data_IF_589595890702
#
_entry.id   IF_589595890702
#
_cell.length_a   1.000
_cell.length_b   1.000
_cell.length_c   1.000
_cell.angle_alpha   90.00
_cell.angle_beta   90.00
_cell.angle_gamma   90.00
#
_symmetry.space_group_name_H-M   'P 1'
#
loop_
_entity.id
_entity.type
_entity.pdbx_description
1 polymer ?
#
# COMPACT_ATOMS: atom_id res chain seq x y z
N UNK A 1 10.64 9.86 -20.04
CA UNK A 1 10.53 8.03 -20.19
C UNK A 1 11.07 7.39 -19.00
N UNK A 2 10.35 7.06 -17.95
CA UNK A 2 11.07 6.15 -17.25
C UNK A 2 9.83 5.05 -16.67
N UNK A 3 10.34 3.60 -17.04
CA UNK A 3 9.54 2.73 -17.22
C UNK A 3 8.92 2.82 -15.55
N UNK A 4 7.42 2.44 -15.76
CA UNK A 4 6.41 2.49 -14.14
C UNK A 4 7.27 1.31 -12.96
N UNK A 5 7.80 2.16 -12.57
CA UNK A 5 8.58 1.45 -11.40
C UNK A 5 7.71 0.96 -10.26
N UNK A 6 7.29 -0.34 -10.64
CA UNK A 6 5.95 -0.83 -9.45
C UNK A 6 6.49 -1.46 -8.45
N UNK A 7 6.46 -1.62 -7.31
CA UNK A 7 6.63 -2.39 -6.16
C UNK A 7 5.87 -3.20 -5.69
N UNK A 8 5.94 -4.74 -5.87
CA UNK A 8 5.75 -5.61 -5.78
C UNK A 8 6.34 -6.25 -4.23
N UNK A 9 4.71 -6.35 -3.31
CA UNK A 9 5.02 -6.68 -1.61
C UNK A 9 3.69 -7.96 -1.43
N UNK A 10 4.85 -9.35 -0.85
CA UNK A 10 3.93 -9.93 -0.65
C UNK A 10 4.40 -10.32 1.23
N UNK A 11 2.68 -10.33 1.58
CA UNK A 11 3.35 -10.25 3.18
C UNK A 11 2.82 -11.66 3.51
N UNK A 12 3.43 -12.38 4.06
CA UNK A 12 3.43 -13.90 4.43
C UNK A 12 3.49 -13.76 6.30
N UNK A 13 3.53 -12.99 6.87
CA UNK A 13 3.67 -12.99 8.12
C UNK A 13 2.31 -13.48 8.96
N UNK A 14 2.42 -14.59 9.72
CA UNK A 14 1.41 -14.92 10.59
C UNK A 14 0.33 -13.61 11.22
N UNK A 15 1.20 -12.55 11.76
CA UNK A 15 -0.05 -11.48 12.43
C UNK A 15 0.79 -10.39 11.87
N UNK A 16 -0.06 -9.25 11.90
CA UNK A 16 -0.23 -8.20 11.62
C UNK A 16 -0.52 -7.38 12.49
N UNK A 17 0.74 -6.90 13.94
CA UNK A 17 -0.17 -5.82 14.25
C UNK A 17 -0.34 -4.45 13.87
N UNK A 18 -1.58 -3.73 14.69
CA UNK A 18 -2.19 -2.46 13.81
C UNK A 18 -0.90 -1.43 13.66
N UNK A 19 0.30 -1.62 15.24
CA UNK A 19 1.23 -0.53 14.55
C UNK A 19 1.97 -0.54 13.48
N UNK A 20 1.96 -2.41 12.75
CA UNK A 20 2.97 -2.39 11.40
C UNK A 20 2.53 -1.93 10.40
N UNK A 21 0.99 -2.30 10.46
CA UNK A 21 -0.07 -1.30 9.24
C UNK A 21 0.38 -0.24 8.92
N UNK A 22 0.45 0.45 10.20
CA UNK A 22 0.64 2.01 9.80
C UNK A 22 1.81 2.28 9.37
N UNK A 23 2.85 1.68 10.28
CA UNK A 23 4.28 1.84 9.35
C UNK A 23 4.36 1.73 7.92
N UNK A 24 3.81 0.55 7.45
CA UNK A 24 3.77 0.09 6.17
C UNK A 24 3.24 1.49 5.21
N UNK A 25 1.41 1.43 5.69
CA UNK A 25 1.08 2.84 5.17
C UNK A 25 1.79 4.20 4.94
N UNK A 26 2.47 4.47 5.96
CA UNK A 26 3.42 5.28 5.58
C UNK A 26 4.62 5.53 4.89
N UNK A 27 5.18 4.10 4.73
CA UNK A 27 6.15 3.99 3.51
C UNK A 27 5.28 3.86 2.13
N UNK A 28 4.19 3.11 1.73
CA UNK A 28 3.13 3.07 0.86
C UNK A 28 3.13 4.48 0.38
N UNK A 29 3.38 5.66 1.10
CA UNK A 29 2.74 7.05 0.69
C UNK A 29 4.09 7.36 0.57
N UNK A 30 4.61 7.27 0.98
CA UNK A 30 6.16 7.72 0.15
C UNK A 30 6.62 7.22 -0.96
N UNK A 31 6.37 5.98 -1.37
CA UNK A 31 6.79 5.35 -2.37
C UNK A 31 5.59 5.71 -3.53
N UNK A 32 4.23 6.28 -3.33
CA UNK A 32 3.46 6.52 -4.09
C UNK A 32 3.61 8.13 -4.56
N UNK A 33 4.20 8.97 -3.46
CA UNK A 33 4.38 9.88 -3.65
C UNK A 33 5.88 10.18 -4.86
N UNK A 34 6.37 9.23 -4.77
CA UNK A 34 7.54 9.14 -5.45
C UNK A 34 7.65 8.84 -6.89
N UNK A 35 6.06 8.63 -7.41
CA UNK A 35 5.51 8.55 -8.95
C UNK A 35 5.69 6.95 -9.34
N UNK A 36 5.60 5.55 -7.73
CA UNK A 36 5.51 4.17 -7.92
C UNK A 36 4.39 3.77 -7.41
N UNK A 37 3.94 2.99 -8.51
CA UNK A 37 2.86 2.27 -8.56
C UNK A 37 3.21 1.04 -7.05
N UNK A 38 2.42 0.55 -6.36
CA UNK A 38 2.32 -0.26 -5.12
C UNK A 38 1.38 -1.27 -4.96
N UNK A 39 1.89 -2.54 -5.16
CA UNK A 39 1.16 -3.77 -5.32
C UNK A 39 1.20 -4.90 -4.12
N UNK A 40 0.32 -4.91 -2.76
CA UNK A 40 0.53 -5.65 -2.32
C UNK A 40 -0.73 -6.61 -2.25
N UNK A 41 0.28 -8.34 -2.07
CA UNK A 41 -0.42 -9.13 -1.51
C UNK A 41 -0.01 -10.24 -0.53
N UNK A 42 -1.89 -10.22 -0.09
CA UNK A 42 -1.50 -10.74 1.86
C UNK A 42 -2.19 -12.26 1.23
N UNK A 43 -1.10 -13.30 1.20
CA UNK A 43 -1.49 -14.91 1.31
C UNK A 43 -2.43 -15.09 2.86
N UNK A 44 -2.97 -14.45 3.04
CA UNK A 44 -3.56 -15.28 4.70
C UNK A 44 -4.64 -15.61 4.44
N UNK A 45 -4.75 -16.89 4.74
CA UNK A 45 -6.34 -17.34 4.61
C UNK A 45 -7.22 -17.23 5.76
N UNK A 46 -7.50 -16.83 6.79
CA UNK A 46 -8.50 -16.13 7.30
C UNK A 46 -8.96 -14.86 7.77
N UNK A 47 -7.67 -13.98 7.65
CA UNK A 47 -7.75 -12.77 7.82
C UNK A 47 -6.39 -11.80 6.91
N UNK A 48 -6.68 -12.40 5.83
CA UNK A 48 -6.23 -11.62 4.58
C UNK A 48 -7.01 -10.40 4.28
N UNK A 49 -8.31 -10.54 3.69
CA UNK A 49 -8.72 -9.50 3.65
C UNK A 49 -9.54 -8.31 3.73
N UNK A 50 -8.99 -8.80 5.31
CA UNK A 50 -9.31 -7.82 6.57
C UNK A 50 -8.21 -7.01 6.66
N UNK A 51 -6.93 -7.52 6.60
CA UNK A 51 -5.69 -6.63 6.78
C UNK A 51 -5.65 -5.90 5.35
N UNK A 52 -6.15 -6.32 4.59
CA UNK A 52 -5.89 -5.83 2.83
C UNK A 52 -7.00 -4.55 2.86
N UNK A 53 -8.37 -4.43 3.28
CA UNK A 53 -9.33 -3.54 3.39
C UNK A 53 -8.58 -2.59 4.28
N UNK A 54 -7.92 -2.58 5.70
CA UNK A 54 -7.22 -1.93 6.63
C UNK A 54 -6.23 -0.89 6.36
N UNK A 55 -5.39 -1.67 5.28
CA UNK A 55 -3.94 -1.01 4.77
C UNK A 55 -4.84 0.07 4.02
N UNK A 56 -5.62 -0.16 2.78
CA UNK A 56 -5.85 0.25 1.77
C UNK A 56 -6.84 1.60 2.04
N UNK A 57 -7.47 1.31 3.35
CA UNK A 57 -8.58 1.94 3.74
C UNK A 57 -7.27 3.50 4.52
N UNK A 58 -6.70 2.85 5.40
CA UNK A 58 -5.33 3.65 5.95
C UNK A 58 -4.52 4.68 4.59
N UNK A 59 -4.14 3.86 3.77
CA UNK A 59 -3.26 4.78 2.64
C UNK A 59 -4.29 5.62 1.96
N UNK A 60 -5.60 5.26 1.93
CA UNK A 60 -6.85 6.06 1.11
C UNK A 60 -6.98 7.54 1.79
N UNK A 61 -7.16 7.13 2.79
CA UNK A 61 -7.13 8.68 4.13
C UNK A 61 -5.70 9.35 3.94
N UNK A 62 -4.70 8.62 3.98
CA UNK A 62 -3.38 9.19 4.36
C UNK A 62 -2.74 9.72 2.88
N UNK A 63 -3.28 9.17 1.54
CA UNK A 63 -2.61 9.72 0.55
C UNK A 63 -3.95 10.54 -0.66
N UNK A 64 -4.17 11.95 -0.17
CA UNK A 64 -5.07 12.37 -1.25
C UNK A 64 -4.13 12.45 -2.52
N UNK A 65 -4.90 11.92 -4.09
CA UNK A 65 -3.99 11.40 -4.59
C UNK A 65 -4.16 13.28 -5.49
N UNK A 66 -3.02 13.68 -5.41
CA UNK A 66 -2.82 15.08 -6.64
C UNK A 66 -3.13 14.39 -7.71
N UNK A 67 -4.20 15.19 -8.41
CA UNK A 67 -4.89 14.23 -9.61
C UNK A 67 -3.73 15.21 -10.80
N UNK A 68 -3.39 13.98 -11.39
CA UNK A 68 -2.63 14.09 -12.53
C UNK A 68 -3.34 14.75 -13.59
N UNK A 69 -3.62 15.31 -13.32
CA UNK A 69 -3.99 16.71 -14.82
C UNK A 69 -3.30 15.91 -15.68
N UNK A 70 -3.77 15.34 -16.75
CA UNK A 70 -3.36 14.98 -18.21
C UNK A 70 -3.78 16.22 -19.13
N UNK A 71 -2.83 17.26 -19.19
CA UNK A 71 -3.16 17.90 -20.42
C UNK A 71 -3.97 17.90 -21.36
#
# INVERSE_FOLDING_TARGET
MGRGAFIYLRLRRETYSPQRLSAWARRIVAYLTGGRDVYIYFKHEKLGPLYAQRLADQVRTSFRPSVQTAV
#
